data_IF_709485779215
#
_entry.id   IF_709485779215
#
_cell.length_a   1.000
_cell.length_b   1.000
_cell.length_c   1.000
_cell.angle_alpha   90.00
_cell.angle_beta   90.00
_cell.angle_gamma   90.00
#
_symmetry.space_group_name_H-M   'P 1'
#
loop_
_entity.id
_entity.type
_entity.pdbx_description
1 polymer ?
#
# COMPACT_ATOMS: atom_id res chain seq x y z
N UNK A 1 6.10 -5.43 -8.31
CA UNK A 1 5.17 -4.41 -8.27
C UNK A 1 5.63 -3.02 -7.72
N UNK A 2 5.51 -3.59 -6.31
CA UNK A 2 6.89 -2.55 -5.26
C UNK A 2 8.07 -2.12 -6.13
N UNK A 3 8.80 -3.05 -6.14
CA UNK A 3 10.05 -2.66 -6.66
C UNK A 3 10.29 -1.77 -7.73
N UNK A 4 9.46 -1.74 -8.92
CA UNK A 4 9.04 -0.94 -9.98
C UNK A 4 8.88 0.71 -9.66
N UNK A 5 7.79 0.66 -8.79
CA UNK A 5 7.19 1.81 -8.24
C UNK A 5 8.33 2.70 -7.45
N UNK A 6 8.83 1.66 -6.63
CA UNK A 6 9.92 2.43 -5.86
C UNK A 6 11.19 3.12 -7.04
N UNK A 7 11.27 2.13 -8.04
CA UNK A 7 12.70 2.82 -8.71
C UNK A 7 12.41 3.80 -9.40
N UNK A 8 10.97 3.84 -10.00
CA UNK A 8 10.49 4.37 -10.85
C UNK A 8 10.40 6.37 -9.94
N UNK A 9 9.91 6.36 -8.78
CA UNK A 9 9.86 7.08 -8.09
C UNK A 9 11.57 7.87 -7.70
N UNK A 10 12.29 7.16 -7.27
CA UNK A 10 13.54 7.40 -6.90
C UNK A 10 14.67 8.03 -8.29
N UNK A 11 14.25 7.46 -9.75
CA UNK A 11 14.73 8.09 -11.07
C UNK A 11 13.52 9.72 -11.23
N UNK A 12 12.57 9.71 -10.57
CA UNK A 12 12.23 10.85 -10.84
C UNK A 12 12.57 12.10 -9.42
N UNK A 13 13.00 11.97 -8.61
CA UNK A 13 13.64 12.67 -7.84
C UNK A 13 14.43 13.79 -8.33
N UNK A 14 14.40 14.85 -8.46
CA UNK A 14 14.48 16.42 -8.98
C UNK A 14 16.26 15.77 -8.62
N UNK A 15 17.19 15.87 -10.20
CA UNK A 15 18.71 16.22 -9.65
C UNK A 15 19.24 17.56 -9.01
N UNK A 16 18.32 18.45 -9.01
CA UNK A 16 18.96 19.46 -8.16
C UNK A 16 18.68 19.32 -6.56
N UNK A 17 17.27 18.37 -6.19
CA UNK A 17 17.85 17.92 -4.39
C UNK A 17 19.08 17.02 -4.17
N UNK A 18 19.56 16.03 -5.26
CA UNK A 18 20.81 15.66 -5.50
C UNK A 18 22.46 16.27 -5.18
N UNK A 19 22.00 17.14 -6.28
CA UNK A 19 23.00 18.43 -6.30
C UNK A 19 23.25 19.18 -5.06
N UNK A 20 22.01 19.97 -4.04
CA UNK A 20 21.61 20.20 -2.84
C UNK A 20 22.48 19.56 -2.09
N UNK A 21 22.50 18.33 -1.99
CA UNK A 21 22.39 17.33 -0.48
C UNK A 21 24.32 16.50 -1.34
N UNK A 22 25.01 17.02 -2.33
CA UNK A 22 26.60 17.07 -2.49
C UNK A 22 27.33 18.13 -1.98
N UNK A 23 26.58 19.99 -2.07
CA UNK A 23 27.08 20.92 -1.69
C UNK A 23 27.16 20.75 -0.05
N UNK A 24 26.53 20.12 0.61
CA UNK A 24 26.21 20.16 2.26
C UNK A 24 27.39 19.01 2.62
N UNK A 25 27.88 18.26 1.65
CA UNK A 25 28.83 17.16 2.27
C UNK A 25 28.05 16.10 3.20
N UNK A 26 26.95 15.86 3.08
CA UNK A 26 26.49 14.47 3.41
C UNK A 26 26.80 13.47 3.01
N UNK A 27 26.89 12.44 4.30
CA UNK A 27 27.61 11.30 4.34
C UNK A 27 26.63 10.63 3.54
N UNK A 28 26.87 9.59 2.56
CA UNK A 28 25.54 8.03 2.50
C UNK A 28 24.48 7.72 2.94
N UNK A 29 24.38 7.82 4.35
CA UNK A 29 23.82 7.47 4.91
C UNK A 29 22.38 8.15 5.51
N UNK A 30 23.42 10.00 5.65
CA UNK A 30 22.34 10.73 6.04
C UNK A 30 21.68 11.48 4.66
N UNK A 31 22.49 11.41 3.74
CA UNK A 31 21.81 11.70 1.86
C UNK A 31 20.49 10.95 2.28
N UNK A 32 20.39 9.33 2.43
CA UNK A 32 19.67 8.64 2.14
C UNK A 32 18.43 8.82 2.68
N UNK A 33 18.63 9.23 3.91
CA UNK A 33 17.60 9.05 5.36
C UNK A 33 16.76 10.67 5.24
N UNK A 34 17.71 12.12 4.27
CA UNK A 34 17.51 13.47 4.85
C UNK A 34 17.22 14.07 3.58
N UNK A 35 17.46 13.40 2.49
CA UNK A 35 17.15 13.99 1.78
C UNK A 35 16.37 12.70 0.30
N UNK A 36 16.85 11.42 0.22
CA UNK A 36 16.30 10.69 -0.96
C UNK A 36 14.82 10.23 -0.44
N UNK A 37 14.69 9.56 1.08
CA UNK A 37 13.45 8.47 1.61
C UNK A 37 12.39 10.02 1.76
N UNK A 38 12.80 10.67 2.13
CA UNK A 38 11.76 12.10 2.14
C UNK A 38 11.19 11.98 0.53
N UNK A 39 11.72 12.54 0.06
CA UNK A 39 11.51 12.83 -1.83
C UNK A 39 11.09 11.69 -2.61
N UNK A 40 11.10 10.63 -1.91
CA UNK A 40 9.65 9.37 -2.74
C UNK A 40 9.38 9.17 -1.41
N UNK A 41 8.60 9.31 -0.24
CA UNK A 41 7.66 8.68 0.72
C UNK A 41 6.07 8.73 -0.08
N UNK A 42 5.92 9.79 -0.53
CA UNK A 42 4.64 9.82 -1.13
C UNK A 42 4.18 8.73 -2.36
N UNK A 43 5.59 8.31 -2.87
CA UNK A 43 5.64 7.65 -4.05
C UNK A 43 5.84 6.10 -3.47
N UNK A 44 6.26 6.16 -2.54
CA UNK A 44 6.53 4.69 -1.51
C UNK A 44 4.92 4.29 -1.22
N UNK A 45 4.16 5.08 0.03
CA UNK A 45 3.04 5.03 0.13
C UNK A 45 1.86 4.82 -0.87
N UNK A 46 2.21 5.12 -2.31
CA UNK A 46 1.34 5.05 -3.71
C UNK A 46 1.12 3.57 -4.07
N UNK A 47 3.17 3.11 -3.96
CA UNK A 47 3.65 1.58 -4.36
C UNK A 47 2.83 0.70 -3.27
N UNK A 48 2.82 0.93 -2.19
CA UNK A 48 2.11 -0.10 -1.04
C UNK A 48 0.84 -0.15 -1.49
N UNK A 49 0.07 0.91 -1.24
CA UNK A 49 -1.42 0.86 -1.71
C UNK A 49 -1.65 0.13 -2.89
N UNK A 50 -1.38 0.27 -3.91
CA UNK A 50 -1.27 -0.36 -5.27
C UNK A 50 -0.81 -2.16 -4.86
N UNK A 51 -0.18 -2.38 -4.38
CA UNK A 51 0.94 -3.80 -3.85
C UNK A 51 -0.33 -4.35 -3.10
N UNK A 52 -0.53 -3.89 -2.18
CA UNK A 52 -1.83 -4.05 -0.70
C UNK A 52 -3.27 -4.45 -1.88
N UNK A 53 -3.52 -3.55 -2.30
CA UNK A 53 -4.88 -4.24 -3.26
C UNK A 53 -4.91 -5.12 -4.64
N UNK A 54 -3.55 -5.64 -4.66
CA UNK A 54 -3.53 -6.69 -5.54
C UNK A 54 -3.02 -7.97 -4.94
N UNK A 55 -2.32 -7.86 -3.60
CA UNK A 55 -1.81 -9.05 -2.75
C UNK A 55 -3.33 -9.17 -2.11
N UNK A 56 -4.38 -8.40 -1.74
CA UNK A 56 -5.53 -8.66 -1.23
C UNK A 56 -6.40 -9.87 -2.21
N UNK A 57 -6.67 -9.54 -3.37
CA UNK A 57 -7.14 -10.36 -4.87
C UNK A 57 -6.63 -11.22 -4.34
N UNK A 58 -5.25 -11.73 -4.64
CA UNK A 58 -4.20 -12.85 -4.53
C UNK A 58 -4.88 -13.92 -3.33
N UNK A 59 -4.93 -12.83 -2.08
CA UNK A 59 -5.13 -13.72 -0.96
C UNK A 59 -6.65 -14.57 -0.98
N UNK A 60 -7.39 -13.85 -1.43
CA UNK A 60 -8.79 -14.67 -1.61
C UNK A 60 -8.86 -15.43 -2.91
N UNK A 61 -8.26 -15.25 -3.74
CA UNK A 61 -8.35 -15.91 -5.08
C UNK A 61 -7.58 -17.46 -4.47
N UNK A 62 -6.71 -17.62 -3.51
CA UNK A 62 -6.02 -18.61 -2.99
C UNK A 62 -6.65 -19.14 -1.90
N UNK A 63 -7.82 -18.41 -1.15
CA UNK A 63 -8.34 -18.52 -0.13
C UNK A 63 -9.82 -19.81 -1.13
N UNK A 64 -10.17 -19.35 -1.86
CA UNK A 64 -10.72 -19.71 -2.68
C UNK A 64 -10.73 -21.28 -3.20
N UNK A 65 -9.14 -21.58 -3.85
CA UNK A 65 -8.50 -22.89 -4.77
C UNK A 65 -8.07 -23.53 -3.31
N UNK A 66 -7.54 -23.15 -2.41
CA UNK A 66 -6.66 -23.70 -1.63
C UNK A 66 -7.47 -24.40 -0.20
N UNK A 67 -8.85 -24.09 -0.18
CA UNK A 67 -10.03 -24.06 0.73
C UNK A 67 -9.71 -25.37 1.93
N UNK A 68 -9.44 -24.77 3.03
CA UNK A 68 -9.26 -25.79 4.15
C UNK A 68 -10.19 -25.33 4.60
N UNK A 69 -11.86 -25.99 4.14
CA UNK A 69 -12.31 -25.57 5.64
C UNK A 69 -13.41 -24.20 5.79
N UNK A 70 -12.47 -23.49 5.84
CA UNK A 70 -12.45 -21.81 6.56
C UNK A 70 -11.45 -20.53 5.70
N UNK A 71 -12.55 -19.56 5.91
CA UNK A 71 -12.18 -18.29 5.01
C UNK A 71 -12.87 -17.42 4.38
N UNK A 72 -13.28 -16.03 3.92
CA UNK A 72 -13.85 -15.69 3.65
C UNK A 72 -14.18 -16.04 1.87
N UNK A 73 -13.56 -16.16 1.38
CA UNK A 73 -13.40 -16.56 -0.02
C UNK A 73 -14.10 -17.68 -0.30
N UNK A 74 -13.94 -18.65 0.71
CA UNK A 74 -14.20 -19.69 0.85
C UNK A 74 -15.72 -19.70 0.79
N UNK A 75 -16.09 -19.04 1.72
CA UNK A 75 -17.98 -18.82 1.96
C UNK A 75 -18.51 -18.21 0.96
N UNK A 76 -17.97 -17.51 0.42
CA UNK A 76 -18.61 -16.69 -0.67
C UNK A 76 -18.76 -17.83 -1.81
N UNK A 77 -17.59 -18.69 -1.83
CA UNK A 77 -17.89 -19.38 -3.14
C UNK A 77 -18.61 -20.63 -2.99
N UNK A 78 -18.74 -21.08 -1.45
CA UNK A 78 -19.61 -22.28 -1.17
C UNK A 78 -21.26 -21.62 -1.37
N UNK A 79 -21.60 -20.27 -0.88
CA UNK A 79 -22.49 -19.47 -0.99
C UNK A 79 -23.03 -19.33 -2.58
N UNK A 80 -22.09 -18.96 -3.86
CA UNK A 80 -22.68 -19.36 -4.90
C UNK A 80 -23.14 -20.72 -5.13
N UNK A 81 -22.28 -21.64 -4.56
CA UNK A 81 -22.30 -22.82 -5.40
C UNK A 81 -23.78 -23.57 -4.77
N UNK A 82 -24.46 -22.94 -3.49
CA UNK A 82 -25.45 -23.18 -3.02
C UNK A 82 -26.88 -22.12 -3.36
N UNK A 83 -26.47 -21.50 -4.59
CA UNK A 83 -27.29 -20.30 -5.03
C UNK A 83 -27.45 -19.39 -4.16
N UNK A 84 -26.82 -19.50 -3.12
CA UNK A 84 -27.39 -18.44 -1.55
C UNK A 84 -27.25 -17.01 -2.03
N UNK A 85 -27.52 -16.27 -2.81
CA UNK A 85 -27.54 -14.85 -2.86
C UNK A 85 -27.16 -13.85 -1.97
N UNK A 86 -28.10 -14.16 -0.81
CA UNK A 86 -28.22 -13.68 0.41
C UNK A 86 -26.54 -13.63 1.32
N UNK A 87 -26.54 -14.65 1.13
CA UNK A 87 -24.79 -14.78 1.92
C UNK A 87 -23.51 -14.54 1.23
N UNK A 88 -24.05 -14.52 -0.09
CA UNK A 88 -22.99 -14.30 -1.00
C UNK A 88 -22.63 -12.90 -0.92
N UNK A 89 -23.54 -11.91 -1.34
CA UNK A 89 -23.49 -10.55 -1.43
C UNK A 89 -22.86 -10.31 -0.21
N UNK A 90 -23.33 -10.63 1.04
CA UNK A 90 -22.79 -10.66 2.64
C UNK A 90 -21.29 -10.38 2.60
N UNK A 91 -21.13 -11.98 2.23
CA UNK A 91 -19.76 -11.40 2.09
C UNK A 91 -18.70 -10.96 1.17
N UNK A 92 -18.69 -10.94 0.49
CA UNK A 92 -18.53 -9.76 -0.58
C UNK A 92 -18.53 -8.47 -0.38
N UNK A 93 -19.91 -7.42 0.59
CA UNK A 93 -19.77 -6.62 1.46
C UNK A 93 -18.54 -6.47 2.66
N UNK A 94 -18.91 -7.26 3.28
CA UNK A 94 -17.84 -7.90 4.27
C UNK A 94 -16.42 -7.63 4.19
N UNK A 95 -16.19 -8.38 3.13
CA UNK A 95 -14.46 -8.30 2.67
C UNK A 95 -14.31 -7.16 1.85
N UNK A 96 -15.29 -6.09 1.19
CA UNK A 96 -14.83 -4.79 1.29
C UNK A 96 -14.86 -4.08 2.45
N UNK A 97 -15.57 -3.57 3.54
CA UNK A 97 -15.55 -3.38 5.14
C UNK A 97 -13.62 -3.61 5.33
N UNK A 98 -13.57 -5.21 5.62
CA UNK A 98 -11.98 -5.36 6.45
C UNK A 98 -11.27 -5.29 5.11
N UNK A 99 -11.04 -4.62 3.91
CA UNK A 99 -10.40 -4.09 2.94
C UNK A 99 -10.32 -2.84 3.26
N UNK A 100 -11.52 -2.19 3.75
CA UNK A 100 -11.28 -0.51 3.61
C UNK A 100 -10.57 -0.33 4.99
N UNK A 101 -10.72 -1.25 6.18
CA UNK A 101 -10.43 -1.18 7.46
C UNK A 101 -9.24 -1.08 7.52
N UNK A 102 -8.54 -2.21 7.02
CA UNK A 102 -7.22 -2.41 6.90
C UNK A 102 -6.43 -1.44 5.81
N UNK A 103 -7.40 -0.82 5.33
CA UNK A 103 -6.64 0.46 4.41
C UNK A 103 -6.52 1.78 4.70
N UNK A 104 -7.42 2.25 5.79
CA UNK A 104 -7.15 3.40 6.92
C UNK A 104 -6.16 2.56 8.21
N UNK A 105 -6.06 1.62 8.60
CA UNK A 105 -5.22 1.30 9.76
C UNK A 105 -3.77 1.24 9.36
N UNK A 106 -3.74 0.74 7.81
CA UNK A 106 -2.32 0.65 7.30
C UNK A 106 -1.70 2.15 7.00
N UNK A 107 -2.40 2.57 6.26
CA UNK A 107 -2.26 3.96 5.01
C UNK A 107 -2.24 5.55 6.08
N UNK A 108 -3.23 5.65 6.94
CA UNK A 108 -3.61 6.63 7.72
C UNK A 108 -2.40 6.51 8.75
N UNK A 109 -2.19 5.60 9.47
CA UNK A 109 -0.60 5.27 9.98
C UNK A 109 0.50 5.93 9.70
N UNK A 110 0.88 5.22 8.46
CA UNK A 110 1.91 5.43 7.39
C UNK A 110 2.04 7.34 7.03
N UNK A 111 0.79 7.82 6.73
CA UNK A 111 0.48 8.91 6.52
C UNK A 111 0.89 9.96 7.66
N UNK A 112 0.57 9.54 8.71
CA UNK A 112 0.60 10.13 9.96
C UNK A 112 2.03 10.31 10.74
N UNK A 113 2.44 9.09 10.77
CA UNK A 113 3.88 8.90 10.55
C UNK A 113 4.88 9.56 9.55
N UNK A 114 4.62 9.62 8.67
CA UNK A 114 5.47 10.54 7.35
C UNK A 114 5.37 11.42 7.77
N UNK A 115 3.82 12.34 7.44
CA UNK A 115 3.46 13.92 7.38
C UNK A 115 4.09 14.63 8.38
N UNK A 116 3.44 14.21 9.87
CA UNK A 116 4.43 14.92 11.21
C UNK A 116 5.92 14.85 10.77
N UNK A 117 6.60 14.00 10.83
CA UNK A 117 7.74 13.66 10.81
C UNK A 117 8.38 14.51 9.66
N UNK A 118 7.83 14.83 8.23
CA UNK A 118 8.29 15.23 7.05
C UNK A 118 7.60 16.75 7.24
N UNK A 119 6.59 17.49 7.15
CA UNK A 119 6.04 17.91 7.39
C UNK A 119 5.57 18.74 5.51
N UNK A 120 5.34 17.72 4.91
CA UNK A 120 5.05 18.04 3.50
C UNK A 120 3.28 18.20 3.04
N UNK A 121 2.65 18.58 4.21
CA UNK A 121 1.46 19.30 3.62
C UNK A 121 1.62 21.03 2.84
N UNK A 122 1.55 20.48 1.36
CA UNK A 122 1.42 21.77 0.60
C UNK A 122 -0.10 21.92 0.95
N UNK A 123 -0.13 23.20 1.58
CA UNK A 123 -1.56 24.14 1.69
C UNK A 123 -1.66 24.50 -0.30
N UNK A 124 -2.97 23.92 -0.91
CA UNK A 124 -3.29 24.43 -2.15
C UNK A 124 -4.91 25.28 -1.16
#
# INVERSE_FOLDING_TARGET
PVLYNVLYGLREIDKNLINISKIFEYSFLKELTTVKLPAIMNYLTIALKLSFARTWRTIIAVEMIAATMYGLGYMIFDARELFNSSIMFGGIFLSGIIYYLIELLIIKNIELFTVIKWGMRQHS
#
